data_IF_807539287262
#
_entry.id   IF_807539287262
#
_cell.length_a   1.000
_cell.length_b   1.000
_cell.length_c   1.000
_cell.angle_alpha   90.00
_cell.angle_beta   90.00
_cell.angle_gamma   90.00
#
_symmetry.space_group_name_H-M   'P 1'
#
loop_
_entity.id
_entity.type
_entity.pdbx_description
1 polymer ?
#
# COMPACT_ATOMS: atom_id res chain seq x y z
N UNK A 1 -21.86 28.13 11.93
CA UNK A 1 -21.61 26.90 12.62
C UNK A 1 -22.84 25.76 12.15
N UNK A 2 -23.42 25.97 11.95
CA UNK A 2 -24.84 25.28 11.69
C UNK A 2 -24.46 24.39 10.43
N UNK A 3 -23.07 25.20 9.14
CA UNK A 3 -23.02 24.61 8.14
C UNK A 3 -22.57 22.98 8.52
N UNK A 4 -22.15 22.88 9.69
CA UNK A 4 -21.24 21.96 9.49
C UNK A 4 -22.01 20.51 10.49
N UNK A 5 -23.53 21.12 11.20
CA UNK A 5 -24.05 19.75 11.47
C UNK A 5 -24.50 19.02 10.35
N UNK A 6 -24.61 17.50 10.64
CA UNK A 6 -25.33 16.64 9.80
C UNK A 6 -26.92 17.09 9.33
N UNK A 7 -27.49 17.70 9.95
CA UNK A 7 -29.03 18.09 9.54
C UNK A 7 -29.15 18.70 8.30
N UNK A 8 -28.25 19.55 8.33
CA UNK A 8 -28.15 20.69 7.05
C UNK A 8 -27.21 19.96 5.79
N UNK A 9 -26.71 18.59 6.06
CA UNK A 9 -26.59 18.23 4.72
C UNK A 9 -27.02 17.90 3.40
N UNK A 10 -28.13 17.85 3.69
CA UNK A 10 -28.97 18.13 2.12
C UNK A 10 -29.16 19.70 1.48
N UNK A 11 -28.59 20.82 2.56
CA UNK A 11 -28.46 21.78 1.46
C UNK A 11 -27.22 22.42 1.31
N UNK A 12 -26.08 22.06 2.32
CA UNK A 12 -24.75 22.42 2.19
C UNK A 12 -23.79 21.21 1.73
N UNK A 13 -24.23 19.85 1.21
CA UNK A 13 -23.37 18.66 0.77
C UNK A 13 -22.79 17.94 2.25
N UNK A 14 -22.65 16.67 1.59
CA UNK A 14 -22.01 15.95 2.70
C UNK A 14 -20.63 16.68 3.36
N UNK A 15 -20.50 16.81 4.61
CA UNK A 15 -19.16 17.34 5.13
C UNK A 15 -18.57 16.95 5.96
N UNK A 16 -17.36 16.11 5.14
CA UNK A 16 -16.03 15.55 6.40
C UNK A 16 -14.88 16.41 6.74
N UNK A 17 -14.68 16.40 8.08
CA UNK A 17 -13.39 16.60 8.71
C UNK A 17 -12.17 15.98 8.83
N UNK A 18 -11.04 16.37 8.51
CA UNK A 18 -10.14 15.48 8.57
C UNK A 18 -9.72 15.45 10.17
N UNK A 19 -9.45 14.08 10.57
CA UNK A 19 -8.98 14.23 11.87
C UNK A 19 -7.65 14.35 12.99
N UNK A 20 -7.56 15.57 12.70
CA UNK A 20 -6.32 16.34 13.60
C UNK A 20 -6.79 16.28 14.72
N UNK A 21 -5.89 16.87 15.41
CA UNK A 21 -5.30 17.26 16.82
C UNK A 21 -5.95 18.61 17.24
N UNK A 22 -7.14 19.09 17.26
CA UNK A 22 -7.77 20.36 17.56
C UNK A 22 -8.05 20.72 18.78
N UNK A 23 -7.86 19.56 19.76
CA UNK A 23 -7.64 19.85 21.21
C UNK A 23 -7.26 18.32 21.65
N UNK A 24 -6.98 18.40 22.67
CA UNK A 24 -6.08 17.09 23.14
C UNK A 24 -7.59 16.45 23.89
N UNK A 25 -8.54 16.95 24.16
CA UNK A 25 -9.60 15.70 24.48
C UNK A 25 -10.15 15.41 22.87
N UNK A 26 -10.35 15.45 22.28
CA UNK A 26 -10.72 15.46 20.70
C UNK A 26 -10.13 13.80 20.90
N UNK A 27 -10.29 12.75 20.51
CA UNK A 27 -9.44 11.72 20.56
C UNK A 27 -9.24 11.60 18.58
N UNK A 28 -8.46 11.09 17.75
CA UNK A 28 -8.76 10.96 16.71
C UNK A 28 -9.49 9.57 16.65
N UNK A 29 -10.59 9.35 15.74
CA UNK A 29 -10.95 8.03 16.02
C UNK A 29 -10.61 7.51 14.71
N UNK A 30 -10.21 5.87 14.73
CA UNK A 30 -9.55 5.26 13.90
C UNK A 30 -10.57 4.82 12.70
N UNK A 31 -11.85 5.11 13.00
CA UNK A 31 -12.40 4.61 11.38
C UNK A 31 -13.87 4.87 11.11
N UNK A 32 -14.22 6.15 12.10
CA UNK A 32 -16.20 7.24 11.39
C UNK A 32 -15.66 8.62 11.86
N UNK A 33 -15.71 8.83 10.78
CA UNK A 33 -15.83 10.64 10.01
C UNK A 33 -16.90 11.35 10.98
N UNK A 34 -18.38 10.50 10.72
CA UNK A 34 -19.44 11.04 10.76
C UNK A 34 -19.75 11.24 12.50
N UNK A 35 -19.12 10.36 13.48
CA UNK A 35 -18.76 10.16 14.86
C UNK A 35 -17.89 11.46 15.35
N UNK A 36 -16.99 11.38 14.37
CA UNK A 36 -15.74 12.51 15.21
C UNK A 36 -16.51 14.23 14.69
N UNK A 37 -17.02 14.29 13.75
CA UNK A 37 -17.64 15.79 13.45
C UNK A 37 -19.11 16.21 14.56
N UNK A 38 -19.49 14.72 15.26
CA UNK A 38 -20.73 14.93 16.18
C UNK A 38 -19.81 16.00 17.54
N UNK A 39 -18.78 14.80 17.56
CA UNK A 39 -17.67 15.10 19.03
C UNK A 39 -17.05 16.61 18.57
N UNK A 40 -16.53 16.89 17.68
CA UNK A 40 -16.38 18.25 17.28
C UNK A 40 -17.12 19.40 17.49
N UNK A 41 -18.19 19.35 16.67
CA UNK A 41 -19.94 20.06 16.84
C UNK A 41 -19.90 20.03 18.02
N UNK A 42 -20.19 19.04 18.86
CA UNK A 42 -20.62 19.16 20.63
C UNK A 42 -19.34 19.64 21.18
N UNK A 43 -17.70 19.63 21.06
CA UNK A 43 -17.10 20.51 22.24
C UNK A 43 -17.35 22.34 21.77
N UNK A 44 -17.34 22.33 20.05
CA UNK A 44 -17.66 23.63 20.02
C UNK A 44 -18.83 24.40 20.60
N UNK A 45 -20.14 23.75 21.05
CA UNK A 45 -21.12 24.69 20.84
C UNK A 45 -20.83 24.29 22.92
N UNK A 46 -20.41 23.59 23.06
CA UNK A 46 -20.24 23.52 24.92
C UNK A 46 -18.99 24.36 25.33
N UNK A 47 -17.83 24.54 24.74
CA UNK A 47 -17.23 25.81 24.82
C UNK A 47 -17.07 27.06 24.20
N UNK A 48 -17.95 27.32 24.31
CA UNK A 48 -18.84 28.86 24.15
C UNK A 48 -17.26 29.74 24.16
N UNK A 49 -16.27 29.71 25.47
CA UNK A 49 -15.32 30.45 25.14
C UNK A 49 -13.95 30.03 24.76
N UNK A 50 -14.13 29.39 23.59
CA UNK A 50 -13.26 28.66 23.13
C UNK A 50 -11.19 29.25 22.83
N UNK A 51 -11.71 30.92 23.10
CA UNK A 51 -10.80 31.71 22.89
C UNK A 51 -9.49 31.69 23.81
N UNK A 52 -9.74 31.04 25.12
CA UNK A 52 -8.32 31.07 26.23
C UNK A 52 -8.71 29.76 26.61
N UNK A 53 -8.73 28.58 25.99
CA UNK A 53 -8.19 27.07 26.32
C UNK A 53 -6.43 26.90 25.72
N UNK A 54 -6.18 26.54 27.11
CA UNK A 54 -4.87 26.00 26.79
C UNK A 54 -4.04 24.75 25.83
N UNK A 55 -5.50 23.83 26.27
CA UNK A 55 -5.42 22.48 25.83
C UNK A 55 -6.16 22.42 24.54
N UNK A 56 -6.37 23.50 23.28
CA UNK A 56 -7.11 23.54 22.77
C UNK A 56 -6.23 24.62 21.47
N UNK A 57 -5.87 24.06 19.68
CA UNK A 57 -4.90 24.76 18.90
C UNK A 57 -6.51 25.47 18.42
N UNK A 58 -6.66 26.81 18.73
CA UNK A 58 -7.25 28.13 18.61
C UNK A 58 -7.04 28.32 16.90
N UNK A 59 -6.04 28.70 16.57
CA UNK A 59 -5.42 28.51 14.84
C UNK A 59 -6.15 27.62 13.69
N UNK A 60 -5.96 26.61 14.20
CA UNK A 60 -6.39 25.16 13.25
C UNK A 60 -7.92 25.13 13.51
N UNK A 61 -8.67 25.23 14.26
CA UNK A 61 -9.59 25.46 14.76
C UNK A 61 -10.61 26.82 13.80
N UNK A 62 -10.00 28.02 13.85
CA UNK A 62 -10.65 29.44 13.36
C UNK A 62 -10.37 28.71 11.82
N UNK A 63 -9.41 28.60 11.25
CA UNK A 63 -8.78 28.25 9.82
C UNK A 63 -9.98 27.02 9.50
N UNK A 64 -10.35 26.41 10.69
CA UNK A 64 -11.32 25.20 9.72
C UNK A 64 -12.61 25.94 9.77
N UNK A 65 -13.07 26.42 10.56
CA UNK A 65 -14.42 27.25 10.67
C UNK A 65 -14.74 28.58 9.55
N UNK A 66 -13.57 29.18 8.78
CA UNK A 66 -13.59 30.13 8.12
C UNK A 66 -13.72 29.09 6.83
N UNK A 67 -12.54 28.04 6.98
CA UNK A 67 -13.21 27.14 5.44
C UNK A 67 -14.48 27.07 5.20
N UNK A 68 -15.16 26.29 6.47
CA UNK A 68 -16.66 25.85 6.38
C UNK A 68 -17.40 27.31 5.83
N UNK A 69 -17.06 27.94 6.06
CA UNK A 69 -18.13 29.38 5.80
C UNK A 69 -17.78 29.41 3.98
N UNK A 70 -16.52 29.39 3.71
CA UNK A 70 -16.13 29.73 2.20
C UNK A 70 -16.73 29.03 1.50
N UNK A 71 -16.71 27.49 2.09
CA UNK A 71 -16.68 25.89 1.08
C UNK A 71 -18.94 25.82 0.98
N UNK A 72 -19.50 26.74 1.69
CA UNK A 72 -20.81 26.68 1.95
C UNK A 72 -21.60 27.60 1.35
N UNK A 73 -21.12 28.98 0.93
CA UNK A 73 -21.35 29.53 -0.29
C UNK A 73 -21.23 29.19 -1.57
N UNK A 74 -20.16 28.45 -2.01
CA UNK A 74 -19.81 27.71 -2.84
C UNK A 74 -21.18 27.18 -3.18
N UNK A 75 -21.48 25.82 -1.83
CA UNK A 75 -22.71 25.11 -2.60
C UNK A 75 -23.39 25.64 -2.89
N UNK A 76 -24.14 26.78 -2.50
CA UNK A 76 -25.60 27.34 -3.04
C UNK A 76 -25.13 28.00 -4.75
N UNK A 77 -24.25 27.93 -4.61
CA UNK A 77 -23.91 28.26 -6.19
C UNK A 77 -23.82 26.56 -7.12
N UNK A 78 -23.75 25.88 -6.07
CA UNK A 78 -23.65 24.64 -7.60
C UNK A 78 -25.35 24.19 -7.09
N UNK A 79 -26.03 24.79 -6.06
CA UNK A 79 -27.43 24.29 -6.12
C UNK A 79 -28.27 24.94 -7.40
N UNK A 80 -27.61 25.95 -8.25
CA UNK A 80 -28.24 27.02 -9.10
C UNK A 80 -28.06 26.23 -10.17
N UNK A 81 -26.86 25.27 -10.72
CA UNK A 81 -26.01 24.82 -11.55
C UNK A 81 -25.81 23.32 -11.59
N UNK A 82 -27.37 22.61 -12.51
CA UNK A 82 -26.95 20.96 -12.90
C UNK A 82 -26.52 20.98 -13.93
N UNK A 83 -25.31 20.49 -14.15
CA UNK A 83 -24.73 20.76 -15.32
C UNK A 83 -25.09 19.01 -15.77
N UNK A 84 -25.61 18.58 -17.16
CA UNK A 84 -25.49 17.18 -16.98
C UNK A 84 -24.70 16.27 -17.55
N UNK A 85 -24.28 15.29 -16.74
CA UNK A 85 -23.24 14.26 -17.01
C UNK A 85 -22.15 14.50 -15.90
N UNK A 86 -22.82 15.38 -14.64
CA UNK A 86 -22.23 15.32 -13.69
C UNK A 86 -22.52 14.49 -12.82
N UNK A 87 -22.39 13.39 -11.73
CA UNK A 87 -22.85 12.61 -10.66
C UNK A 87 -22.52 13.54 -9.25
N UNK A 88 -20.86 14.19 -9.06
CA UNK A 88 -20.97 14.65 -7.95
C UNK A 88 -20.02 15.38 -7.84
N UNK A 89 -19.73 16.73 -7.18
CA UNK A 89 -19.02 18.04 -7.07
C UNK A 89 -18.32 17.58 -5.92
N UNK A 90 -17.14 18.27 -5.50
CA UNK A 90 -16.15 18.32 -4.11
C UNK A 90 -15.62 19.34 -4.58
N UNK A 91 -15.24 19.62 -3.01
CA UNK A 91 -14.13 20.81 -2.44
C UNK A 91 -13.06 20.50 -1.59
N UNK A 92 -12.09 19.91 -1.37
CA UNK A 92 -11.48 19.32 -0.69
C UNK A 92 -10.10 21.06 -0.30
N UNK A 93 -10.49 21.19 1.22
CA UNK A 93 -9.64 22.57 1.30
C UNK A 93 -7.98 22.23 2.39
N UNK A 94 -7.41 22.89 2.61
CA UNK A 94 -6.44 23.28 3.70
C UNK A 94 -6.53 22.95 4.50
N UNK A 95 -8.26 23.45 5.26
CA UNK A 95 -8.76 23.23 7.04
C UNK A 95 -8.90 22.20 6.83
N UNK A 96 -8.73 21.00 5.83
CA UNK A 96 -9.31 19.77 6.11
C UNK A 96 -10.42 19.75 6.20
N UNK A 97 -11.24 20.43 5.25
CA UNK A 97 -12.65 20.49 5.37
C UNK A 97 -12.88 19.79 3.66
N UNK A 98 -13.45 18.26 3.56
CA UNK A 98 -13.91 18.27 2.03
C UNK A 98 -15.59 18.25 2.51
N UNK A 99 -16.02 18.82 1.05
CA UNK A 99 -17.44 18.68 0.67
C UNK A 99 -17.76 18.27 -0.54
N UNK A 100 -18.96 17.52 -0.23
CA UNK A 100 -19.33 16.56 -1.52
C UNK A 100 -21.12 17.00 -1.52
N UNK A 101 -21.27 17.40 -2.71
CA UNK A 101 -22.72 17.24 -2.85
C UNK A 101 -23.07 16.71 -4.97
N UNK A 102 -24.10 15.86 -4.75
CA UNK A 102 -25.58 16.00 -3.61
C UNK A 102 -24.95 15.35 -2.76
N UNK A 103 -25.57 14.84 -1.64
CA UNK A 103 -25.34 14.72 -0.57
C UNK A 103 -25.49 12.76 -0.40
N UNK A 104 -26.10 12.19 -1.27
CA UNK A 104 -25.94 11.07 -2.04
C UNK A 104 -25.07 10.34 -2.11
N UNK A 105 -24.08 11.40 -3.19
CA UNK A 105 -22.95 10.66 -3.26
C UNK A 105 -21.70 10.91 -2.37
N UNK A 106 -21.76 11.49 -1.22
CA UNK A 106 -20.72 11.87 -0.40
C UNK A 106 -21.10 9.79 0.63
N UNK A 107 -21.89 9.23 0.65
CA UNK A 107 -21.92 7.99 0.70
C UNK A 107 -21.18 6.96 0.07
N UNK A 108 -21.01 7.47 -1.15
CA UNK A 108 -19.65 6.38 -2.03
C UNK A 108 -19.15 7.07 -2.11
N UNK A 109 -18.31 7.59 -1.11
CA UNK A 109 -17.64 8.91 -0.98
C UNK A 109 -15.85 8.00 -0.30
N UNK A 110 -15.15 7.09 -1.44
CA UNK A 110 -13.61 6.32 -0.84
C UNK A 110 -12.83 7.08 0.04
N UNK A 111 -12.98 8.14 -0.60
CA UNK A 111 -11.54 8.81 -0.14
C UNK A 111 -11.19 8.90 0.76
N UNK A 112 -10.10 9.02 1.72
CA UNK A 112 -9.81 9.31 3.23
C UNK A 112 -10.15 10.81 3.48
N UNK A 113 -10.62 10.92 4.67
CA UNK A 113 -10.97 12.49 4.90
C UNK A 113 -9.81 13.47 5.66
N UNK A 114 -8.88 13.04 5.80
CA UNK A 114 -7.40 14.00 5.52
C UNK A 114 -6.99 14.36 4.27
N UNK A 115 -7.25 15.67 3.85
CA UNK A 115 -7.13 15.84 3.02
C UNK A 115 -5.27 15.94 2.21
N UNK A 116 -4.13 15.86 3.50
CA UNK A 116 -2.83 15.85 3.22
C UNK A 116 -2.60 14.27 2.91
N UNK A 117 -3.34 13.33 3.49
CA UNK A 117 -3.32 11.87 3.05
C UNK A 117 -3.47 11.53 1.41
N UNK A 118 -4.43 12.70 0.55
CA UNK A 118 -5.57 12.26 -0.33
C UNK A 118 -4.68 12.88 -2.04
N UNK A 119 -4.04 11.18 -2.47
CA UNK A 119 -3.53 11.79 -3.74
C UNK A 119 -3.99 12.48 -4.68
N UNK A 120 -5.14 12.45 -5.22
CA UNK A 120 -5.65 13.48 -5.88
C UNK A 120 -5.31 15.09 -5.68
N UNK A 121 -5.63 15.32 -3.88
CA UNK A 121 -5.33 16.49 -3.48
C UNK A 121 -3.66 17.45 -4.01
N UNK A 122 -2.95 16.32 -3.39
CA UNK A 122 -1.47 16.72 -3.92
C UNK A 122 -0.82 17.13 -5.36
N UNK A 123 -1.33 15.37 -6.14
CA UNK A 123 -1.34 15.69 -7.74
C UNK A 123 -1.97 16.96 -8.33
N UNK A 124 -3.16 17.84 -7.70
CA UNK A 124 -3.52 18.72 -8.16
C UNK A 124 -3.08 19.93 -7.72
N UNK A 125 -3.03 20.38 -6.51
CA UNK A 125 -1.50 20.93 -6.09
C UNK A 125 -0.04 21.68 -6.93
N UNK A 126 0.26 20.53 -7.72
CA UNK A 126 1.57 20.53 -7.64
C UNK A 126 1.56 20.91 -9.44
N UNK A 127 -0.10 20.20 -10.24
CA UNK A 127 -0.02 20.52 -11.65
C UNK A 127 -1.05 21.85 -11.77
N UNK A 128 -0.79 22.90 -12.94
CA UNK A 128 -1.57 23.43 -12.99
C UNK A 128 -2.75 23.56 -13.78
N UNK A 129 -3.09 22.13 -14.49
CA UNK A 129 -3.86 21.44 -15.53
C UNK A 129 -5.08 20.99 -14.50
N UNK A 130 -6.18 20.35 -15.50
CA UNK A 130 -7.20 19.80 -14.92
C UNK A 130 -6.69 18.31 -14.75
N UNK A 131 -6.30 17.41 -13.74
CA UNK A 131 -5.96 16.16 -13.27
C UNK A 131 -7.54 15.47 -13.66
N UNK A 132 -7.33 14.44 -14.52
CA UNK A 132 -8.30 13.14 -14.41
C UNK A 132 -7.58 12.08 -13.69
N UNK A 133 -8.59 11.49 -12.33
CA UNK A 133 -7.67 10.18 -11.95
C UNK A 133 -9.10 9.37 -12.03
N UNK A 134 -8.12 7.82 -12.72
CA UNK A 134 -8.84 6.71 -12.85
C UNK A 134 -9.74 6.18 -11.29
N UNK A 135 -10.81 5.62 -11.86
CA UNK A 135 -11.24 5.35 -10.65
C UNK A 135 -10.14 3.38 -10.45
N UNK A 136 -10.27 2.99 -9.05
CA UNK A 136 -9.25 1.98 -8.39
C UNK A 136 -10.28 0.81 -8.77
N UNK A 137 -10.22 0.22 -9.26
CA UNK A 137 -10.24 -1.64 -9.64
C UNK A 137 -10.17 -1.90 -8.24
N UNK A 138 -11.23 -2.42 -7.39
CA UNK A 138 -11.22 -3.21 -6.09
C UNK A 138 -10.86 -4.99 -6.84
N UNK A 139 -10.27 -5.59 -6.33
CA UNK A 139 -9.91 -7.18 -6.63
C UNK A 139 -11.23 -7.96 -6.81
N UNK A 140 -12.38 -7.55 -5.95
CA UNK A 140 -13.36 -8.11 -6.15
C UNK A 140 -14.39 -8.22 -7.36
N UNK A 141 -13.83 -7.21 -8.05
CA UNK A 141 -14.46 -6.88 -9.84
C UNK A 141 -15.58 -6.40 -9.89
N UNK A 142 -16.13 -5.64 -9.01
CA UNK A 142 -17.16 -4.99 -8.88
C UNK A 142 -17.26 -4.03 -9.31
N UNK A 143 -17.43 -3.65 -10.43
CA UNK A 143 -17.90 -2.61 -10.95
C UNK A 143 -18.20 -1.26 -10.27
N UNK A 144 -17.98 -0.26 -9.77
CA UNK A 144 -18.68 0.85 -9.24
C UNK A 144 -18.66 1.73 -10.70
N UNK A 145 -19.36 1.63 -11.59
CA UNK A 145 -19.57 2.71 -12.85
C UNK A 145 -20.58 3.67 -12.42
N UNK A 146 -20.91 3.20 -11.28
CA UNK A 146 -21.44 4.42 -9.89
C UNK A 146 -20.59 5.45 -9.33
N UNK A 147 -19.62 4.90 -9.41
CA UNK A 147 -18.36 6.15 -9.02
C UNK A 147 -17.51 7.16 -9.51
N UNK A 148 -17.85 6.76 -10.68
CA UNK A 148 -17.17 7.87 -12.21
C UNK A 148 -15.93 8.16 -11.90
N UNK A 149 -15.41 9.30 -13.09
CA UNK A 149 -14.08 9.28 -13.05
C UNK A 149 -13.79 10.85 -12.63
N UNK A 150 -13.16 10.95 -11.41
CA UNK A 150 -12.60 12.15 -11.05
C UNK A 150 -11.81 13.11 -11.84
N UNK A 151 -12.07 14.43 -11.50
CA UNK A 151 -11.52 15.38 -12.07
C UNK A 151 -11.52 16.55 -11.37
N UNK A 152 -9.64 17.11 -11.09
CA UNK A 152 -9.59 17.60 -10.04
C UNK A 152 -8.79 19.06 -10.41
N UNK A 153 -9.09 19.98 -9.83
CA UNK A 153 -7.74 21.09 -10.39
C UNK A 153 -7.99 22.01 -8.94
N UNK A 154 -6.15 22.31 -8.36
CA UNK A 154 -6.04 23.64 -7.45
C UNK A 154 -6.69 25.05 -8.14
N UNK A 155 -7.70 25.94 -6.89
CA UNK A 155 -7.98 26.85 -6.39
C UNK A 155 -6.78 27.64 -6.69
N UNK A 156 -5.83 28.45 -7.82
CA UNK A 156 -5.13 29.58 -7.95
C UNK A 156 -5.67 31.33 -7.62
N UNK A 157 -5.08 31.33 -6.40
CA UNK A 157 -5.21 32.80 -6.23
C UNK A 157 -3.93 33.76 -5.89
N UNK A 158 -4.11 35.05 -6.51
CA UNK A 158 -3.31 35.77 -6.15
C UNK A 158 -3.24 37.40 -5.41
N UNK A 159 -2.87 37.14 -4.50
CA UNK A 159 -3.41 38.09 -3.48
C UNK A 159 -1.78 39.08 -2.89
N UNK A 160 -1.74 40.25 -3.47
CA UNK A 160 -0.66 41.12 -2.77
C UNK A 160 0.68 40.85 -4.24
N UNK A 161 0.20 40.07 -4.61
CA UNK A 161 1.72 39.53 -5.49
C UNK A 161 2.18 38.01 -4.95
N UNK A 162 1.49 37.52 -4.40
CA UNK A 162 1.77 36.35 -3.79
C UNK A 162 0.51 35.22 -4.17
N UNK A 163 1.20 33.91 -4.74
CA UNK A 163 0.47 32.75 -5.42
C UNK A 163 -0.05 32.11 -3.78
N UNK A 164 -1.62 31.97 -3.96
CA UNK A 164 -1.69 30.95 -2.76
C UNK A 164 -2.74 29.75 -4.28
N UNK A 165 -2.59 28.75 -2.92
CA UNK A 165 -3.19 27.30 -3.72
C UNK A 165 -4.51 27.10 -2.16
N UNK A 166 -5.50 27.56 -1.88
CA UNK A 166 -6.18 27.40 -0.42
C UNK A 166 -7.02 25.86 -0.52
N UNK A 167 -7.53 25.66 -1.87
CA UNK A 167 -8.23 24.49 -2.21
C UNK A 167 -8.03 24.05 -3.39
N UNK A 168 -9.02 22.39 -3.77
CA UNK A 168 -8.78 21.75 -4.77
C UNK A 168 -10.67 21.50 -4.88
N UNK A 169 -10.87 22.30 -5.85
CA UNK A 169 -11.99 21.70 -6.51
C UNK A 169 -12.49 20.23 -7.42
N UNK A 170 -12.97 19.85 -7.69
CA UNK A 170 -13.58 18.77 -8.15
C UNK A 170 -14.98 18.18 -8.65
N UNK A 171 -15.13 17.68 -9.45
CA UNK A 171 -16.51 17.08 -9.96
C UNK A 171 -16.25 15.42 -10.21
N UNK A 172 -17.27 14.71 -10.17
CA UNK A 172 -16.95 12.94 -10.69
C UNK A 172 -17.86 13.20 -11.97
N UNK A 173 -17.53 12.66 -12.87
CA UNK A 173 -18.00 12.24 -14.28
C UNK A 173 -18.88 10.93 -14.33
N UNK A 174 -20.22 11.15 -14.80
CA UNK A 174 -20.63 9.69 -15.55
C UNK A 174 -19.73 9.57 -16.91
N UNK A 175 -19.50 8.12 -16.95
CA UNK A 175 -18.75 7.55 -17.86
C UNK A 175 -19.49 7.22 -19.01
N UNK A 176 -20.60 6.94 -19.42
CA UNK A 176 -21.56 6.64 -20.42
C UNK A 176 -22.01 8.21 -20.94
N UNK A 177 -22.30 9.21 -20.16
CA UNK A 177 -22.74 10.31 -20.92
C UNK A 177 -21.45 10.59 -21.30
N UNK A 178 -20.14 11.10 -20.31
CA UNK A 178 -18.66 11.12 -21.50
C UNK A 178 -18.79 10.13 -22.55
N UNK A 179 -18.82 9.06 -22.45
CA UNK A 179 -18.80 8.16 -23.59
C UNK A 179 -19.68 8.83 -25.06
N UNK A 180 -20.76 9.04 -24.98
CA UNK A 180 -21.90 9.45 -25.68
C UNK A 180 -21.87 11.01 -25.97
N UNK A 181 -21.22 11.97 -25.31
CA UNK A 181 -20.78 13.29 -25.76
C UNK A 181 -19.46 12.62 -27.08
N UNK A 182 -19.03 12.19 -26.28
CA UNK A 182 -17.42 11.52 -26.85
C UNK A 182 -17.56 11.21 -28.83
N UNK A 183 -18.50 9.93 -28.29
CA UNK A 183 -18.94 9.94 -30.28
C UNK A 183 -19.44 10.50 -31.03
N UNK A 184 -20.42 11.45 -30.14
CA UNK A 184 -20.98 12.47 -30.47
C UNK A 184 -20.34 13.82 -31.28
N UNK A 185 -18.78 14.00 -30.86
CA UNK A 185 -17.63 14.74 -30.93
C UNK A 185 -17.25 14.79 -31.73
N UNK A 186 -16.79 13.04 -31.93
CA UNK A 186 -15.85 13.02 -33.21
C UNK A 186 -16.43 12.35 -34.07
N UNK A 187 -17.42 12.12 -34.72
CA UNK A 187 -18.34 12.02 -35.64
C UNK A 187 -18.16 13.08 -36.81
N UNK A 188 -17.79 12.97 -37.69
CA UNK A 188 -18.07 13.63 -38.68
C UNK A 188 -18.92 13.39 -39.90
N UNK A 189 -19.61 14.40 -40.26
CA UNK A 189 -20.77 14.01 -41.21
C UNK A 189 -20.31 14.02 -42.83
N UNK A 190 -19.19 14.25 -43.22
CA UNK A 190 -19.11 14.17 -44.31
C UNK A 190 -17.54 13.76 -44.65
N UNK A 191 -17.28 12.45 -44.38
CA UNK A 191 -15.96 11.32 -44.65
C UNK A 191 -16.34 10.85 -46.00
N UNK A 192 -15.18 10.67 -46.73
CA UNK A 192 -15.26 10.65 -47.99
C UNK A 192 -13.63 9.97 -47.98
N UNK A 193 -12.97 8.96 -47.81
CA UNK A 193 -12.29 8.23 -47.87
C UNK A 193 -10.68 8.47 -46.69
N UNK A 194 -11.26 8.76 -45.37
CA UNK A 194 -11.00 9.27 -44.28
C UNK A 194 -11.61 8.52 -43.15
N UNK A 195 -10.93 8.42 -42.29
CA UNK A 195 -11.71 7.69 -40.96
C UNK A 195 -12.76 8.44 -40.53
N UNK A 196 -14.32 8.02 -40.15
CA UNK A 196 -15.24 8.84 -40.33
C UNK A 196 -15.25 9.12 -39.14
N UNK A 197 -14.77 9.35 -37.50
CA UNK A 197 -14.90 8.99 -36.52
C UNK A 197 -14.77 8.19 -35.81
N UNK A 198 -14.98 7.71 -34.45
CA UNK A 198 -15.03 6.90 -33.60
C UNK A 198 -16.41 6.27 -33.58
N UNK A 199 -16.94 5.58 -33.90
CA UNK A 199 -18.24 4.89 -34.33
C UNK A 199 -18.59 4.01 -32.96
N UNK A 200 -19.54 3.98 -32.23
CA UNK A 200 -19.74 2.99 -30.74
C UNK A 200 -19.97 1.56 -31.69
N UNK A 201 -18.77 1.04 -31.00
CA UNK A 201 -18.49 -0.41 -31.00
C UNK A 201 -17.80 -0.81 -32.84
N UNK A 202 -17.39 0.45 -32.92
CA UNK A 202 -16.30 -0.25 -34.19
C UNK A 202 -15.78 -1.37 -34.04
N UNK A 203 -15.66 -2.17 -34.79
CA UNK A 203 -14.59 -3.17 -35.32
C UNK A 203 -13.53 -3.24 -35.89
N UNK A 204 -13.26 -2.23 -36.43
CA UNK A 204 -11.65 -1.47 -37.33
C UNK A 204 -10.86 -1.08 -36.63
N UNK A 205 -11.76 -0.23 -35.60
CA UNK A 205 -10.86 0.97 -34.68
C UNK A 205 -11.16 0.83 -33.71
N UNK A 206 -9.94 1.28 -32.46
CA UNK A 206 -9.86 1.14 -31.37
C UNK A 206 -9.62 3.03 -30.87
N UNK A 207 -11.06 3.39 -29.90
CA UNK A 207 -10.68 4.51 -29.60
C UNK A 207 -10.25 4.99 -27.95
N UNK A 208 -9.47 5.28 -27.30
CA UNK A 208 -9.35 5.39 -25.94
C UNK A 208 -8.38 6.89 -25.60
N UNK A 209 -9.03 6.68 -24.60
CA UNK A 209 -8.58 7.80 -23.89
C UNK A 209 -7.26 7.34 -22.98
N UNK A 210 -6.28 7.95 -21.94
CA UNK A 210 -5.31 7.32 -21.35
C UNK A 210 -5.23 8.45 -20.49
N UNK A 211 -5.05 8.19 -19.24
CA UNK A 211 -4.22 9.19 -18.45
C UNK A 211 -2.47 8.87 -18.51
N UNK A 212 -1.73 10.33 -18.03
CA UNK A 212 -0.92 10.30 -17.58
C UNK A 212 -0.25 9.12 -17.25
N UNK A 213 -0.88 8.47 -16.38
CA UNK A 213 -0.09 6.97 -15.58
C UNK A 213 -0.34 6.09 -16.53
N UNK A 214 -0.97 6.00 -17.85
CA UNK A 214 -1.12 4.94 -18.97
C UNK A 214 -2.71 4.35 -18.38
N UNK A 215 -3.58 4.68 -17.41
CA UNK A 215 -4.74 4.35 -17.00
C UNK A 215 -5.83 4.19 -18.28
N UNK A 216 -6.75 3.39 -18.47
CA UNK A 216 -7.66 3.51 -19.45
C UNK A 216 -8.31 4.41 -18.67
N UNK A 217 -9.70 5.99 -19.37
CA UNK A 217 -10.49 6.47 -18.39
C UNK A 217 -11.99 5.80 -19.47
N UNK A 218 -11.56 6.03 -20.58
CA UNK A 218 -12.62 5.93 -21.77
C UNK A 218 -12.25 5.23 -23.33
N UNK A 219 -13.54 5.02 -23.43
CA UNK A 219 -12.91 3.54 -24.72
C UNK A 219 -14.39 3.49 -25.46
N UNK A 220 -14.39 3.56 -26.67
CA UNK A 220 -15.47 3.19 -27.75
C UNK A 220 -16.03 2.01 -27.97
N UNK A 221 -15.09 0.67 -27.33
CA UNK A 221 -15.92 -0.41 -27.20
C UNK A 221 -16.33 -0.84 -25.97
N UNK A 222 -17.43 -1.45 -26.11
CA UNK A 222 -18.16 -1.46 -24.75
C UNK A 222 -17.57 -2.77 -23.52
N UNK A 223 -16.13 -3.65 -23.93
CA UNK A 223 -16.01 -4.65 -23.67
C UNK A 223 -14.91 -4.12 -22.85
N UNK A 224 -14.23 -2.74 -23.34
CA UNK A 224 -13.42 -2.35 -22.46
C UNK A 224 -13.90 -0.91 -21.65
N UNK A 225 -15.04 -1.11 -21.34
CA UNK A 225 -15.93 0.01 -20.25
C UNK A 225 -15.55 -0.64 -19.31
N UNK A 226 -16.19 -1.73 -19.04
CA UNK A 226 -15.61 -2.86 -18.03
C UNK A 226 -14.48 -2.20 -16.99
N UNK A 227 -13.67 -2.31 -18.19
CA UNK A 227 -11.32 -2.32 -17.88
C UNK A 227 -11.48 -0.78 -17.36
N UNK A 228 -12.24 -0.01 -17.28
CA UNK A 228 -12.32 1.41 -16.89
C UNK A 228 -11.20 1.44 -15.76
N UNK A 229 -10.25 2.24 -15.17
CA UNK A 229 -9.37 2.07 -14.26
C UNK A 229 -8.18 1.19 -13.93
N UNK A 230 -7.98 0.20 -15.30
CA UNK A 230 -7.22 -0.29 -15.51
C UNK A 230 -5.96 0.00 -16.02
N UNK A 231 -4.98 -0.41 -15.66
CA UNK A 231 -3.58 -0.43 -16.58
C UNK A 231 -3.55 -0.31 -18.02
N UNK A 232 -3.50 -0.09 -19.17
CA UNK A 232 -3.55 0.45 -20.63
C UNK A 232 -2.69 -1.27 -21.08
N UNK A 233 -1.48 -0.96 -20.72
CA UNK A 233 -0.71 -2.19 -20.73
C UNK A 233 -1.02 -3.52 -20.57
N UNK A 234 -1.81 -3.81 -19.26
CA UNK A 234 -2.91 -5.55 -19.20
C UNK A 234 -4.28 -5.68 -20.40
N UNK A 235 -4.62 -4.70 -21.07
CA UNK A 235 -5.46 -4.53 -21.99
C UNK A 235 -5.02 -4.74 -23.43
N UNK A 236 -3.92 -3.51 -23.92
CA UNK A 236 -3.11 -3.72 -24.91
C UNK A 236 -1.88 -3.85 -25.01
N UNK A 237 -1.15 -4.48 -24.16
CA UNK A 237 0.40 -4.71 -24.17
C UNK A 237 1.42 -4.04 -25.30
N UNK A 238 1.06 -4.79 -26.44
CA UNK A 238 1.65 -4.51 -27.21
C UNK A 238 1.40 -2.77 -28.45
N UNK A 239 0.52 -2.60 -28.30
CA UNK A 239 0.83 -0.83 -28.11
C UNK A 239 1.19 -0.13 -27.48
N UNK A 240 0.59 -0.28 -25.92
CA UNK A 240 1.50 0.29 -24.78
C UNK A 240 3.12 -0.11 -25.06
N UNK A 241 3.38 -0.72 -25.55
CA UNK A 241 5.07 -1.18 -25.51
C UNK A 241 5.51 0.10 -26.21
N UNK A 242 5.24 -0.11 -27.21
CA UNK A 242 5.17 0.95 -28.76
C UNK A 242 5.04 2.45 -28.30
N UNK A 243 4.02 2.87 -27.28
CA UNK A 243 4.08 4.21 -27.04
C UNK A 243 5.16 4.65 -25.86
N UNK A 244 5.83 3.56 -24.91
CA UNK A 244 7.08 3.63 -24.39
C UNK A 244 8.11 3.97 -25.10
N UNK A 245 8.39 3.24 -26.16
CA UNK A 245 9.20 3.44 -27.49
C UNK A 245 9.37 4.41 -28.68
N UNK A 246 7.92 4.74 -28.74
CA UNK A 246 8.33 6.30 -29.21
C UNK A 246 8.32 7.80 -28.45
N UNK A 247 8.46 7.05 -27.07
CA UNK A 247 8.95 8.31 -26.32
C UNK A 247 7.60 9.05 -25.47
N UNK A 248 6.29 8.16 -25.89
CA UNK A 248 5.38 9.30 -24.96
C UNK A 248 5.06 9.07 -23.85
N UNK A 249 5.21 7.47 -23.20
CA UNK A 249 5.12 7.44 -21.72
C UNK A 249 6.87 7.40 -21.48
N UNK A 250 7.30 7.99 -20.54
CA UNK A 250 8.62 6.43 -19.84
C UNK A 250 7.86 6.52 -17.96
N UNK A 251 8.74 5.31 -17.56
CA UNK A 251 8.74 5.15 -16.22
C UNK A 251 9.86 4.45 -15.54
N UNK A 252 9.83 4.58 -14.22
CA UNK A 252 10.72 4.54 -13.64
C UNK A 252 10.07 3.90 -12.31
N UNK A 253 11.26 2.98 -12.17
CA UNK A 253 11.10 1.80 -11.05
C UNK A 253 11.80 1.96 -9.92
N UNK A 254 10.42 1.82 -8.30
CA UNK A 254 10.91 2.22 -6.93
C UNK A 254 11.05 0.76 -6.28
N UNK A 255 11.57 0.73 -5.68
CA UNK A 255 11.58 -0.89 -4.45
C UNK A 255 10.97 -0.24 -3.03
N UNK A 256 10.08 -0.84 -2.80
CA UNK A 256 9.36 -0.40 -1.38
C UNK A 256 9.20 -1.83 -0.90
N UNK A 257 10.51 -1.45 0.98
CA UNK A 257 11.42 -1.99 1.33
C UNK A 257 10.14 -2.66 2.79
N UNK A 258 9.17 -2.11 2.63
CA UNK A 258 8.05 -2.13 3.91
C UNK A 258 6.96 -2.90 3.59
N UNK A 259 6.70 -3.57 2.44
CA UNK A 259 5.47 -4.37 2.11
C UNK A 259 5.66 -5.36 2.53
N UNK A 260 4.42 -5.99 2.34
CA UNK A 260 3.96 -7.70 3.29
C UNK A 260 3.74 -8.16 1.90
N UNK A 261 4.33 -9.38 1.89
CA UNK A 261 3.88 -10.31 0.39
C UNK A 261 3.13 -11.95 1.46
N UNK A 262 2.27 -12.42 0.58
CA UNK A 262 2.44 -13.96 0.69
C UNK A 262 3.76 -14.88 0.59
N UNK A 263 4.03 -15.51 1.84
CA UNK A 263 5.55 -16.17 1.72
C UNK A 263 5.44 -17.20 0.41
N UNK A 264 6.37 -17.42 -0.13
CA UNK A 264 7.05 -18.48 -0.95
C UNK A 264 6.72 -19.77 -0.61
N UNK A 265 5.78 -20.83 -0.90
CA UNK A 265 6.72 -22.22 -0.29
C UNK A 265 8.31 -22.61 -0.47
N UNK A 266 8.56 -22.07 -0.45
CA UNK A 266 10.05 -22.67 -0.52
C UNK A 266 10.31 -24.05 0.28
N UNK A 267 10.75 -24.98 -0.77
CA UNK A 267 11.12 -26.22 -0.27
C UNK A 267 12.01 -26.33 0.70
N UNK A 268 12.35 -25.62 2.06
CA UNK A 268 13.26 -25.93 2.57
C UNK A 268 13.60 -26.92 3.09
N UNK A 269 14.83 -27.61 2.35
CA UNK A 269 15.58 -29.06 2.32
C UNK A 269 15.79 -28.84 3.81
N UNK A 270 15.33 -29.33 4.88
CA UNK A 270 15.62 -29.28 6.47
C UNK A 270 17.54 -29.93 6.47
N UNK A 271 17.97 -28.98 6.73
CA UNK A 271 19.49 -29.51 7.02
C UNK A 271 19.25 -30.10 8.45
N UNK A 272 18.75 -30.89 9.04
CA UNK A 272 18.86 -31.94 10.41
C UNK A 272 20.30 -31.92 10.45
N UNK A 273 20.75 -32.56 12.12
CA UNK A 273 21.68 -32.82 12.31
C UNK A 273 21.88 -34.03 12.42
N UNK A 274 22.95 -34.42 11.04
CA UNK A 274 22.86 -35.60 10.92
C UNK A 274 24.49 -36.07 12.24
N UNK A 275 24.00 -36.75 13.21
CA UNK A 275 24.68 -37.49 13.93
C UNK A 275 24.02 -38.49 14.95
N UNK A 276 23.27 -39.44 14.05
CA UNK A 276 22.84 -40.73 14.71
C UNK A 276 24.04 -41.81 14.70
N UNK A 277 24.59 -42.24 15.77
CA UNK A 277 25.01 -43.55 15.94
C UNK A 277 24.69 -44.32 15.18
N UNK A 278 24.95 -45.22 14.48
CA UNK A 278 24.61 -46.37 13.95
C UNK A 278 25.05 -47.53 14.56
N UNK A 279 24.84 -48.46 15.20
CA UNK A 279 25.53 -49.58 15.98
C UNK A 279 26.25 -50.51 15.26
N UNK A 280 26.47 -51.42 15.66
CA UNK A 280 27.43 -52.60 14.61
C UNK A 280 26.87 -53.39 15.02
N UNK A 281 26.60 -54.80 14.22
CA UNK A 281 25.96 -56.13 14.63
C UNK A 281 26.74 -56.64 15.70
N UNK A 282 27.94 -56.29 16.09
CA UNK A 282 28.75 -56.66 17.31
C UNK A 282 27.78 -55.91 18.64
N UNK A 283 27.25 -54.77 18.78
CA UNK A 283 26.81 -54.19 19.49
C UNK A 283 25.55 -54.81 19.67
N UNK A 284 24.66 -55.04 18.71
CA UNK A 284 23.44 -55.73 18.50
C UNK A 284 23.25 -57.27 19.32
N UNK A 285 24.60 -57.86 19.46
CA UNK A 285 24.48 -59.21 20.38
C UNK A 285 24.80 -59.26 21.57
N UNK A 286 25.26 -58.31 22.02
CA UNK A 286 25.32 -58.03 23.43
C UNK A 286 24.31 -57.79 24.51
N UNK A 287 23.63 -58.76 24.60
CA UNK A 287 22.34 -58.72 25.22
C UNK A 287 22.48 -57.75 26.59
N UNK A 288 23.57 -58.27 27.02
CA UNK A 288 24.52 -57.27 28.40
C UNK A 288 24.64 -56.15 28.52
N UNK A 289 25.30 -55.34 27.37
CA UNK A 289 25.19 -54.17 26.91
C UNK A 289 23.80 -53.61 26.63
N UNK A 290 22.66 -54.06 25.97
CA UNK A 290 21.95 -53.40 25.82
C UNK A 290 20.92 -53.23 27.07
N UNK A 291 21.15 -54.18 28.31
CA UNK A 291 20.34 -54.30 29.36
C UNK A 291 21.53 -53.05 30.26
N UNK A 292 22.62 -53.05 30.19
CA UNK A 292 23.60 -51.44 31.11
C UNK A 292 23.47 -50.47 29.95
N UNK A 293 22.88 -50.15 29.15
CA UNK A 293 23.10 -49.02 28.10
C UNK A 293 21.50 -48.85 28.37
N UNK A 294 20.78 -49.62 28.26
CA UNK A 294 19.31 -48.88 28.63
C UNK A 294 18.92 -48.81 30.30
N UNK A 295 19.70 -49.11 31.11
CA UNK A 295 19.66 -49.19 32.58
C UNK A 295 20.02 -47.82 32.76
N UNK A 296 21.60 -47.53 32.11
CA UNK A 296 21.97 -46.23 32.33
C UNK A 296 20.92 -45.37 31.36
N UNK A 297 20.50 -45.10 30.55
CA UNK A 297 19.58 -44.37 29.64
C UNK A 297 18.42 -44.35 30.83
N UNK A 298 17.65 -45.01 31.28
CA UNK A 298 16.63 -44.57 32.31
C UNK A 298 17.50 -44.10 33.72
N UNK A 299 18.40 -44.56 34.13
CA UNK A 299 19.03 -43.66 35.13
C UNK A 299 19.50 -42.40 34.75
N UNK A 300 19.69 -42.09 33.73
CA UNK A 300 20.42 -41.00 32.90
C UNK A 300 18.87 -39.51 33.13
N UNK A 301 18.01 -40.49 32.81
CA UNK A 301 16.56 -39.89 32.37
C UNK A 301 15.64 -39.57 33.73
N UNK A 302 16.48 -40.52 34.24
CA UNK A 302 15.95 -40.29 35.80
C UNK A 302 16.41 -39.13 36.70
N UNK A 303 17.55 -38.88 36.29
CA UNK A 303 18.43 -38.14 36.95
C UNK A 303 18.17 -36.34 36.21
N UNK A 304 17.75 -36.87 34.92
CA UNK A 304 17.32 -35.75 34.09
C UNK A 304 16.04 -34.74 34.28
N UNK A 305 15.05 -35.78 34.95
CA UNK A 305 13.85 -35.89 35.26
C UNK A 305 13.66 -34.71 36.78
N UNK A 306 14.54 -35.71 37.92
CA UNK A 306 14.73 -35.42 39.20
C UNK A 306 15.38 -33.83 38.98
N UNK A 307 16.67 -33.37 38.06
CA UNK A 307 17.12 -32.22 38.06
C UNK A 307 16.35 -31.25 37.77
N UNK A 308 15.63 -31.35 36.16
CA UNK A 308 15.00 -30.72 35.58
C UNK A 308 13.48 -30.96 34.87
N UNK A 309 12.81 -31.00 35.84
CA UNK A 309 11.01 -31.49 36.12
C UNK A 309 10.13 -30.86 34.61
N UNK A 310 10.71 -29.95 34.42
CA UNK A 310 9.84 -28.85 33.15
C UNK A 310 10.49 -28.94 31.85
N UNK A 311 11.98 -30.09 31.25
CA UNK A 311 12.46 -30.14 30.03
C UNK A 311 11.80 -31.05 28.67
N UNK A 312 10.95 -31.84 29.23
CA UNK A 312 10.17 -32.69 29.09
C UNK A 312 8.47 -32.79 28.78
N UNK A 313 8.31 -31.32 28.81
CA UNK A 313 7.04 -31.28 28.32
C UNK A 313 6.90 -30.87 26.71
N UNK A 314 6.66 -31.77 26.15
CA UNK A 314 6.37 -32.19 24.51
C UNK A 314 5.33 -31.33 24.39
N UNK A 315 5.50 -30.43 23.40
CA UNK A 315 4.63 -29.00 23.12
C UNK A 315 3.78 -29.91 21.53
N UNK A 316 2.91 -30.29 22.00
CA UNK A 316 2.06 -31.03 21.14
C UNK A 316 1.84 -29.82 19.83
N UNK A 317 2.60 -29.87 18.89
CA UNK A 317 1.98 -29.02 17.88
C UNK A 317 0.84 -29.27 17.32
N UNK A 318 -0.26 -28.75 17.71
CA UNK A 318 -1.71 -29.24 16.41
C UNK A 318 -1.14 -28.59 15.72
N UNK A 319 -0.78 -28.82 13.89
CA UNK A 319 -0.91 -28.64 13.13
C UNK A 319 -2.25 -28.52 12.83
N UNK A 320 -2.95 -27.79 12.58
CA UNK A 320 -4.04 -27.10 11.86
C UNK A 320 -3.61 -26.59 10.04
N UNK A 321 -3.74 -26.65 9.34
CA UNK A 321 -3.24 -27.20 7.73
C UNK A 321 -4.05 -26.05 7.47
N UNK A 322 -4.88 -25.06 8.13
CA UNK A 322 -5.50 -23.97 7.31
C UNK A 322 -5.56 -22.25 8.50
N UNK A 323 -4.31 -22.49 9.02
CA UNK A 323 -4.05 -20.71 9.30
C UNK A 323 -3.37 -19.95 8.02
N UNK A 324 -3.91 -19.12 7.96
CA UNK A 324 -3.48 -17.92 7.20
C UNK A 324 -1.98 -17.85 7.15
N UNK A 325 -1.63 -18.41 6.17
CA UNK A 325 -0.23 -18.16 5.50
C UNK A 325 0.29 -16.42 6.38
N UNK A 326 0.98 -16.96 7.10
CA UNK A 326 1.43 -15.40 8.01
C UNK A 326 2.38 -14.65 6.75
N UNK A 327 1.79 -13.38 6.43
CA UNK A 327 2.07 -12.72 5.73
C UNK A 327 3.93 -11.96 5.96
N UNK A 328 5.00 -12.10 5.11
CA UNK A 328 6.16 -11.69 5.51
C UNK A 328 6.32 -10.40 4.70
N UNK A 329 7.22 -10.01 5.46
CA UNK A 329 7.92 -8.57 4.90
C UNK A 329 8.54 -8.71 3.77
N UNK A 330 8.22 -8.02 2.73
CA UNK A 330 8.86 -8.62 1.65
C UNK A 330 9.37 -7.42 0.59
N UNK A 331 10.24 -7.31 -0.44
CA UNK A 331 10.87 -6.60 -1.03
C UNK A 331 9.42 -6.43 -2.30
N UNK A 332 8.86 -5.37 -2.65
CA UNK A 332 8.22 -4.57 -3.49
C UNK A 332 8.30 -4.04 -4.72
N UNK A 333 8.61 -4.26 -5.93
CA UNK A 333 9.02 -3.29 -7.22
C UNK A 333 7.88 -3.06 -7.85
N UNK A 334 7.40 -1.47 -7.64
CA UNK A 334 7.07 -0.37 -8.20
C UNK A 334 7.32 0.20 -9.54
N UNK A 335 6.29 -0.21 -10.17
CA UNK A 335 6.55 1.01 -11.93
C UNK A 335 5.24 1.82 -11.59
N UNK A 336 5.82 3.31 -12.16
CA UNK A 336 5.35 4.11 -12.43
C UNK A 336 5.52 5.14 -13.93
N UNK A 337 4.10 5.24 -14.22
CA UNK A 337 4.23 5.94 -16.05
C UNK A 337 4.49 7.32 -15.98
N UNK A 338 5.03 7.89 -16.53
CA UNK A 338 4.39 9.47 -16.64
C UNK A 338 4.81 10.01 -18.22
N UNK A 339 4.34 11.31 -18.44
CA UNK A 339 4.86 12.11 -19.85
C UNK A 339 6.12 12.49 -19.38
N UNK A 340 7.17 12.31 -20.07
CA UNK A 340 8.83 13.13 -20.48
C UNK A 340 8.88 14.03 -21.07
N UNK A 341 7.97 14.14 -22.47
CA UNK A 341 8.09 14.12 -23.33
C UNK A 341 7.68 15.48 -24.07
N UNK A 342 7.91 16.51 -24.28
CA UNK A 342 6.88 17.60 -24.54
C UNK A 342 6.18 17.93 -26.38
N UNK A 343 6.67 16.81 -27.00
CA UNK A 343 5.72 16.69 -28.01
C UNK A 343 4.17 16.06 -27.65
N UNK A 344 3.58 17.00 -28.70
CA UNK A 344 2.16 16.73 -28.40
C UNK A 344 1.06 15.72 -29.47
N UNK A 345 2.02 15.26 -30.66
CA UNK A 345 1.47 14.20 -31.45
C UNK A 345 2.28 13.24 -31.55
N UNK A 346 2.14 11.99 -31.52
CA UNK A 346 2.83 10.77 -31.80
C UNK A 346 2.02 9.83 -32.71
N UNK A 347 3.13 8.98 -33.48
CA UNK A 347 2.25 8.16 -34.71
C UNK A 347 2.97 7.30 -35.00
N UNK A 348 2.88 5.94 -35.45
CA UNK A 348 3.80 4.75 -35.84
C UNK A 348 2.78 3.69 -36.27
N UNK A 349 3.33 3.15 -36.68
CA UNK A 349 2.82 1.84 -37.37
C UNK A 349 3.51 0.54 -36.36
N UNK A 350 3.22 -0.32 -36.06
CA UNK A 350 2.80 -1.26 -35.38
C UNK A 350 3.16 -2.55 -36.33
N UNK A 351 4.16 -3.43 -36.86
CA UNK A 351 4.85 -4.17 -37.52
C UNK A 351 4.79 -5.28 -36.58
N UNK A 352 4.07 -6.07 -37.00
CA UNK A 352 4.27 -7.56 -35.99
C UNK A 352 4.11 -8.49 -37.69
N UNK A 353 4.62 -9.94 -37.23
CA UNK A 353 5.12 -10.84 -38.35
C UNK A 353 4.36 -11.00 -39.39
N UNK A 354 2.54 -10.95 -39.35
CA UNK A 354 1.86 -11.59 -39.92
C UNK A 354 0.93 -10.12 -40.43
N UNK A 355 1.00 -8.49 -39.63
CA UNK A 355 0.05 -7.39 -39.50
C UNK A 355 0.91 -6.71 -39.23
N UNK A 356 0.52 -5.12 -39.91
CA UNK A 356 0.85 -3.89 -39.52
C UNK A 356 -1.03 -3.66 -38.72
N UNK A 357 -0.62 -3.00 -37.51
CA UNK A 357 -1.21 -1.74 -37.22
C UNK A 357 -1.06 -0.68 -36.71
N UNK A 358 -1.62 0.51 -37.87
CA UNK A 358 -1.43 2.13 -37.01
C UNK A 358 -1.91 2.52 -36.43
N UNK A 359 -1.10 3.74 -34.94
CA UNK A 359 -1.73 4.23 -33.85
C UNK A 359 -1.37 5.51 -34.34
N UNK A 360 -2.26 6.80 -33.86
CA UNK A 360 -1.70 8.05 -33.84
C UNK A 360 -2.42 8.35 -32.43
N UNK A 361 -1.22 8.95 -31.56
CA UNK A 361 -1.84 9.53 -29.88
C UNK A 361 -1.59 10.66 -30.15
N UNK A 362 -2.43 12.17 -29.12
CA UNK A 362 -2.58 13.37 -29.06
C UNK A 362 -2.44 13.59 -27.82
N UNK A 363 -2.07 14.33 -27.01
CA UNK A 363 -2.28 14.92 -26.11
C UNK A 363 -3.03 16.19 -25.75
N UNK A 364 -4.04 15.83 -25.32
CA UNK A 364 -4.93 17.59 -24.90
C UNK A 364 -4.55 18.06 -24.59
N UNK A 365 -5.26 19.31 -24.76
CA UNK A 365 -4.54 21.30 -23.56
C UNK A 365 -5.22 20.91 -22.68
N UNK A 366 -4.77 21.60 -21.44
CA UNK A 366 -4.32 22.12 -20.04
C UNK A 366 -5.02 20.95 -19.45
N UNK A 367 -5.04 19.73 -20.39
CA UNK A 367 -5.26 18.20 -19.08
C UNK A 367 -4.12 17.22 -19.14
N UNK A 368 -4.14 16.17 -18.32
CA UNK A 368 -3.48 15.18 -18.08
C UNK A 368 -3.75 13.93 -19.19
N UNK A 369 -4.53 14.59 -20.26
CA UNK A 369 -5.19 13.40 -20.91
C UNK A 369 -4.59 13.00 -22.16
N UNK A 370 -4.25 11.86 -23.50
CA UNK A 370 -4.03 11.69 -23.96
C UNK A 370 -4.63 11.11 -24.67
N UNK A 371 -5.50 11.14 -25.87
CA UNK A 371 -6.38 10.74 -27.00
C UNK A 371 -5.76 9.54 -28.11
N UNK A 372 -5.88 8.75 -28.33
CA UNK A 372 -5.29 7.41 -28.92
C UNK A 372 -6.46 6.76 -29.98
N UNK A 373 -5.91 7.08 -31.10
CA UNK A 373 -6.71 6.02 -32.56
C UNK A 373 -5.44 5.13 -32.42
N UNK A 374 -6.29 4.23 -32.84
CA UNK A 374 -5.62 3.04 -33.46
C UNK A 374 -6.28 1.79 -33.85
N UNK A 375 -5.97 1.06 -34.77
CA UNK A 375 -6.01 0.11 -35.70
C UNK A 375 -6.78 -1.07 -34.76
N UNK A 376 -8.22 -1.33 -34.34
CA UNK A 376 -8.55 -2.51 -33.92
C UNK A 376 -8.13 -3.73 -33.46
N UNK A 377 -7.55 -4.19 -32.16
CA UNK A 377 -6.74 -5.02 -31.49
C UNK A 377 -7.46 -6.21 -31.86
N UNK A 378 -8.13 -6.56 -32.30
CA UNK A 378 -8.84 -7.88 -33.30
C UNK A 378 -8.35 -8.40 -34.55
N UNK A 379 -8.24 -7.19 -35.29
CA UNK A 379 -6.95 -7.44 -36.73
C UNK A 379 -6.10 -7.90 -36.93
N UNK A 380 -5.43 -7.78 -35.77
CA UNK A 380 -4.14 -8.46 -35.26
C UNK A 380 -3.90 -9.49 -34.01
N UNK A 381 -4.41 -11.09 -34.01
CA UNK A 381 -4.14 -12.14 -33.17
C UNK A 381 -2.83 -12.43 -32.52
N UNK A 382 -1.68 -12.02 -33.94
CA UNK A 382 -0.93 -12.58 -34.01
C UNK A 382 0.54 -12.21 -33.11
N UNK A 383 0.35 -11.21 -32.13
CA UNK A 383 1.45 -10.07 -31.54
C UNK A 383 1.59 -10.81 -30.14
N UNK A 384 2.95 -10.51 -29.79
CA UNK A 384 3.12 -10.89 -28.60
C UNK A 384 2.40 -10.12 -27.42
N UNK A 385 1.67 -10.92 -26.33
CA UNK A 385 0.46 -10.06 -25.66
C UNK A 385 1.38 -10.77 -24.53
N UNK A 386 3.18 -10.45 -24.02
CA UNK A 386 2.91 -10.15 -22.69
C UNK A 386 2.66 -9.23 -21.94
N UNK A 387 1.78 -9.07 -20.82
CA UNK A 387 1.15 -8.41 -20.36
C UNK A 387 1.96 -7.65 -19.37
N UNK A 388 2.10 -6.10 -19.61
CA UNK A 388 2.88 -5.23 -19.06
C UNK A 388 1.64 -4.95 -17.41
N UNK A 389 2.34 -5.20 -16.46
CA UNK A 389 1.30 -4.84 -15.21
C UNK A 389 1.51 -3.81 -14.45
N UNK A 390 1.60 -2.79 -14.03
CA UNK A 390 1.10 -1.74 -13.10
C UNK A 390 1.25 -1.82 -12.17
N UNK A 391 1.74 -2.76 -11.44
CA UNK A 391 1.06 -3.09 -9.83
C UNK A 391 2.53 -3.21 -9.11
N UNK A 392 2.48 -3.79 -7.33
CA UNK A 392 3.62 -4.10 -6.73
C UNK A 392 3.62 -5.88 -6.89
N UNK A 393 5.09 -5.83 -7.32
CA UNK A 393 5.30 -7.34 -7.31
C UNK A 393 6.84 -7.09 -6.71
N UNK A 394 6.18 -9.20 -6.00
CA UNK A 394 7.44 -8.98 -5.62
C UNK A 394 8.71 -9.58 -5.85
N UNK A 395 9.77 -8.80 -5.67
CA UNK A 395 11.23 -8.89 -6.32
C UNK A 395 11.83 -8.95 -4.91
N UNK A 396 13.09 -9.85 -5.57
CA UNK A 396 14.50 -10.03 -4.62
C UNK A 396 15.32 -8.73 -4.04
N UNK A 397 14.98 -7.30 -5.11
CA UNK A 397 15.72 -5.89 -4.80
C UNK A 397 16.72 -5.85 -5.90
N UNK A 398 17.37 -4.72 -5.51
CA UNK A 398 18.71 -4.24 -6.47
C UNK A 398 19.30 -5.39 -5.73
N UNK A 399 20.53 -6.32 -6.22
CA UNK A 399 21.42 -6.57 -6.00
C UNK A 399 22.62 -6.31 -5.32
N UNK A 400 22.71 -6.43 -3.85
CA UNK A 400 23.10 -6.56 -2.82
C UNK A 400 24.95 -5.87 -2.94
N UNK A 401 25.30 -6.98 -3.94
CA UNK A 401 26.77 -6.99 -4.45
C UNK A 401 27.34 -6.62 -5.11
N UNK A 402 26.35 -5.22 -5.98
CA UNK A 402 26.50 -4.14 -6.76
C UNK A 402 26.56 -3.21 -6.08
N UNK A 403 25.32 -3.03 -5.20
CA UNK A 403 25.46 -1.89 -4.45
C UNK A 403 26.61 -1.76 -3.23
N UNK A 404 27.33 -2.91 -2.93
CA UNK A 404 28.13 -2.82 -2.23
C UNK A 404 29.61 -2.04 -3.06
N UNK A 405 29.90 -2.47 -4.29
CA UNK A 405 30.60 -1.81 -4.83
C UNK A 405 31.05 -0.25 -4.81
N UNK A 406 29.84 0.45 -4.85
CA UNK A 406 29.62 2.02 -4.48
C UNK A 406 28.55 2.42 -4.12
N UNK A 407 28.86 1.74 -2.16
CA UNK A 407 27.93 2.29 -1.15
C UNK A 407 27.11 3.33 -0.73
N UNK A 408 26.31 3.93 -0.45
CA UNK A 408 25.87 5.50 -0.36
C UNK A 408 26.95 6.32 0.71
N UNK A 409 26.79 7.76 0.80
CA UNK A 409 27.58 8.13 1.56
C UNK A 409 26.87 7.52 3.04
N UNK A 410 28.15 7.50 4.56
CA UNK A 410 27.45 7.65 5.44
C UNK A 410 28.70 8.11 6.76
N UNK A 411 28.06 8.94 7.32
CA UNK A 411 28.81 9.64 8.04
C UNK A 411 29.01 8.72 9.00
N UNK A 412 30.41 8.37 9.51
CA UNK A 412 30.79 7.40 10.85
C UNK A 412 30.67 8.21 12.34
N UNK A 413 30.73 7.71 13.41
CA UNK A 413 31.36 8.02 15.01
C UNK A 413 32.17 8.82 14.66
N UNK A 414 32.39 10.36 15.33
CA UNK A 414 33.79 11.15 15.22
C UNK A 414 34.72 10.18 16.57
N UNK A 415 33.97 9.47 17.45
CA UNK A 415 34.95 8.95 18.52
C UNK A 415 34.54 7.73 18.60
N UNK A 416 35.31 6.50 19.04
CA UNK A 416 35.24 5.13 18.89
C UNK A 416 36.16 5.42 19.99
N UNK A 417 35.13 4.40 21.30
CA UNK A 417 36.46 4.04 22.41
C UNK A 417 36.33 2.42 22.20
N UNK A 418 37.78 2.09 21.72
CA UNK A 418 37.90 0.70 21.54
C UNK A 418 39.17 -0.01 22.45
N UNK A 419 39.64 0.85 23.12
CA UNK A 419 40.94 0.63 23.90
C UNK A 419 40.90 1.64 25.08
N UNK A 420 40.95 0.69 26.18
CA UNK A 420 41.10 1.75 27.45
C UNK A 420 42.52 0.92 28.02
N UNK A 421 43.65 1.25 28.43
CA UNK A 421 45.05 1.11 28.84
C UNK A 421 44.78 0.25 30.36
N UNK A 422 43.86 0.83 30.92
CA UNK A 422 43.36 -0.40 32.35
C UNK A 422 42.25 -1.32 32.07
N UNK A 423 42.12 -1.30 30.86
CA UNK A 423 41.28 -3.05 30.37
C UNK A 423 42.02 -3.88 30.56
N UNK A 424 41.09 -4.48 31.63
CA UNK A 424 41.71 -6.11 31.82
C UNK A 424 41.58 -7.69 30.79
N UNK A 425 42.40 -7.57 29.73
CA UNK A 425 41.71 -8.36 28.18
C UNK A 425 41.92 -9.64 28.65
N UNK A 426 42.75 -10.20 30.16
CA UNK A 426 43.51 -11.46 30.78
C UNK A 426 42.24 -12.47 30.81
N UNK A 427 40.79 -12.15 31.09
CA UNK A 427 39.84 -12.47 31.30
C UNK A 427 39.31 -13.39 30.18
N UNK A 428 39.57 -14.45 28.89
CA UNK A 428 39.27 -14.92 28.10
C UNK A 428 38.68 -16.12 28.13
N UNK A 429 37.25 -16.35 28.07
CA UNK A 429 36.71 -17.27 28.16
C UNK A 429 36.53 -18.38 29.11
N UNK A 430 36.59 -18.03 30.84
CA UNK A 430 35.93 -18.22 31.64
C UNK A 430 34.52 -18.75 31.35
N UNK A 431 34.09 -20.09 30.59
CA UNK A 431 33.04 -20.67 31.33
C UNK A 431 32.44 -20.93 32.34
N UNK A 432 31.88 -20.40 33.30
CA UNK A 432 31.57 -20.92 34.61
C UNK A 432 31.64 -22.36 35.11
N UNK A 433 33.16 -23.20 34.92
CA UNK A 433 32.46 -24.59 35.79
C UNK A 433 32.19 -24.27 36.84
N UNK A 434 31.74 -25.06 37.42
CA UNK A 434 30.80 -25.15 38.60
C UNK A 434 32.17 -25.66 39.21
N UNK A 435 32.79 -25.20 40.17
CA UNK A 435 33.63 -26.15 40.76
C UNK A 435 33.02 -26.80 42.19
N UNK A 436 32.78 -27.68 42.00
CA UNK A 436 32.31 -27.93 43.49
C UNK A 436 33.05 -27.69 44.52
N UNK A 437 32.04 -27.01 45.81
CA UNK A 437 33.06 -26.63 46.69
C UNK A 437 33.49 -27.68 47.51
N UNK A 438 34.82 -27.96 48.03
CA UNK A 438 35.45 -29.05 48.71
C UNK A 438 34.84 -28.87 50.29
N UNK A 439 34.38 -28.22 50.85
CA UNK A 439 33.17 -28.36 51.46
C UNK A 439 32.00 -29.19 51.74
N UNK A 440 31.71 -29.07 50.21
CA UNK A 440 30.33 -29.90 50.10
C UNK A 440 30.56 -31.34 50.03
N UNK A 441 32.19 -31.28 49.05
CA UNK A 441 32.70 -33.23 49.04
C UNK A 441 33.11 -33.91 50.30
N UNK A 442 33.60 -32.95 51.20
CA UNK A 442 34.06 -33.19 52.50
C UNK A 442 32.94 -33.74 53.40
N UNK A 443 31.82 -32.57 52.88
CA UNK A 443 30.45 -32.91 54.03
C UNK A 443 29.96 -34.18 53.28
N UNK A 444 29.97 -34.20 52.26
CA UNK A 444 29.11 -36.01 51.30
C UNK A 444 30.29 -37.33 51.94
N UNK A 445 31.43 -36.90 51.94
CA UNK A 445 32.33 -37.73 52.32
C UNK A 445 32.43 -37.60 53.77
N UNK A 446 31.86 -37.46 54.55
CA UNK A 446 31.83 -37.77 55.79
C UNK A 446 30.63 -38.34 56.67
N UNK A 447 29.56 -37.71 55.85
CA UNK A 447 28.07 -38.10 55.74
C UNK A 447 28.06 -39.48 54.94
N UNK A 448 28.73 -40.28 54.23
CA UNK A 448 29.17 -41.82 53.69
C UNK A 448 29.85 -42.72 54.65
N UNK A 449 31.08 -42.12 55.20
CA UNK A 449 31.40 -42.34 56.13
C UNK A 449 30.56 -42.67 57.31
N UNK A 450 30.04 -42.24 57.98
CA UNK A 450 29.15 -41.75 59.02
C UNK A 450 27.69 -43.30 58.72
N UNK A 451 27.40 -43.27 57.51
CA UNK A 451 26.57 -44.08 57.05
C UNK A 451 27.04 -45.66 56.77
N UNK A 452 28.75 -45.78 56.58
CA UNK A 452 29.42 -47.19 56.66
C UNK A 452 30.00 -47.31 57.64
N UNK A 453 30.12 -46.30 58.69
CA UNK A 453 30.61 -46.96 60.00
C UNK A 453 30.02 -47.03 61.08
N UNK A 454 28.92 -46.87 61.11
CA UNK A 454 27.53 -47.20 61.87
C UNK A 454 27.01 -48.78 61.55
N UNK A 455 27.65 -49.43 63.30
CA UNK A 455 27.99 -50.65 63.36
C UNK A 455 26.85 -51.24 63.52
N UNK A 456 26.48 -52.39 62.64
CA UNK A 456 25.37 -53.49 62.48
C UNK A 456 25.47 -53.88 63.96
N UNK A 457 24.74 -53.77 64.57
CA UNK A 457 24.00 -54.46 65.94
C UNK A 457 23.02 -55.54 65.67
N UNK A 458 23.66 -57.26 65.45
CA UNK A 458 23.32 -58.31 65.45
C UNK A 458 22.64 -58.21 66.87
N UNK A 459 21.72 -58.73 67.46
CA UNK A 459 21.52 -59.50 67.87
C UNK A 459 21.08 -61.18 68.10
N UNK A 460 21.87 -62.08 68.72
CA UNK A 460 21.74 -63.73 69.19
C UNK A 460 20.56 -64.23 68.87
#
# INVERSE_FOLDING_TARGET
MDTLMQEYFEENGYTLIAPREYCKELKVPNNNNMQFLKEFNDLINKKSSLHNDPDCNITLINRLLLDAGLTSDLVKQWKEQNPVGVLARFVATDGGITRVYPSSAGDEWTEKAETYESSFYKRSLDNELYVFTAPFLNRSGDYSLDSGIMVSRAVDLHIDGVKLKPAVVGLKLSVQSWKERFINATMKINCKDEICGCLSNDKHVDCVILDDGGFLLMSNRDKYLAQIGQFFGEIDPFLMQNLISSGLYTFNKTYDYQSVCDPERETKAASGQRSIFIPTIADILHLGWWASAAAWSILQQLFLSLTFPRLLEAVDMDEDPSENLSKESCITEQTQYFFDSVNRSFGGTLDCVNCSRMYRAEKLLSTNLVFIIADAAETCMSCDRRPLRQAEQPSEGPNPCELAQNPRHRKGPDVCFDNDANEDDTDCGGGSSLTPSLCALLGGQLILFWLLASPRHYPS
#
